data_IF_770933363756
#
_entry.id   IF_770933363756
#
_cell.length_a   1.000
_cell.length_b   1.000
_cell.length_c   1.000
_cell.angle_alpha   90.00
_cell.angle_beta   90.00
_cell.angle_gamma   90.00
#
_symmetry.space_group_name_H-M   'P 1'
#
loop_
_entity.id
_entity.type
_entity.pdbx_description
1 polymer ?
#
# COMPACT_ATOMS: atom_id res chain seq x y z
N UNK A 1 27.08 -13.85 -28.45
CA UNK A 1 26.10 -13.99 -27.50
C UNK A 1 26.71 -12.89 -25.86
N UNK A 2 26.43 -11.65 -25.90
CA UNK A 2 26.91 -10.88 -24.66
C UNK A 2 27.53 -11.90 -23.60
N UNK A 3 28.36 -12.12 -22.47
CA UNK A 3 28.07 -12.84 -21.27
C UNK A 3 27.17 -12.72 -20.27
N UNK A 4 26.77 -11.41 -20.61
CA UNK A 4 25.51 -11.10 -19.64
C UNK A 4 24.25 -11.97 -20.04
N UNK A 5 24.13 -11.56 -21.76
CA UNK A 5 22.69 -12.49 -22.22
C UNK A 5 22.98 -13.97 -21.67
N UNK A 6 24.32 -14.50 -21.75
CA UNK A 6 24.59 -16.20 -20.89
C UNK A 6 23.88 -15.96 -19.60
N UNK A 7 23.98 -15.31 -19.08
CA UNK A 7 23.77 -15.67 -17.74
C UNK A 7 22.10 -15.49 -17.51
N UNK A 8 21.71 -14.56 -18.15
CA UNK A 8 19.74 -14.53 -18.37
C UNK A 8 19.26 -16.53 -19.02
N UNK A 9 20.22 -16.53 -19.63
CA UNK A 9 19.78 -17.97 -20.70
C UNK A 9 19.50 -18.80 -20.13
N UNK A 10 20.30 -18.64 -18.76
CA UNK A 10 20.04 -19.90 -17.68
C UNK A 10 18.82 -19.55 -16.76
N UNK A 11 17.68 -20.09 -17.10
CA UNK A 11 16.34 -19.80 -15.98
C UNK A 11 16.81 -20.16 -14.34
N UNK A 12 17.29 -19.26 -13.55
CA UNK A 12 16.79 -19.85 -12.32
C UNK A 12 15.49 -20.13 -11.89
N UNK A 13 15.44 -21.34 -11.38
CA UNK A 13 14.18 -21.98 -11.22
C UNK A 13 13.52 -21.14 -9.62
N UNK A 14 14.51 -20.99 -8.46
CA UNK A 14 14.45 -20.26 -7.52
C UNK A 14 13.92 -18.86 -7.44
N UNK A 15 14.75 -18.06 -8.14
CA UNK A 15 13.97 -16.44 -9.05
C UNK A 15 12.75 -16.94 -9.50
N UNK A 16 12.44 -17.56 -10.11
CA UNK A 16 11.03 -17.87 -11.12
C UNK A 16 9.69 -18.09 -9.90
N UNK A 17 9.85 -18.83 -8.74
CA UNK A 17 9.83 -19.56 -7.89
C UNK A 17 9.50 -18.30 -7.03
N UNK A 18 9.94 -17.75 -6.66
CA UNK A 18 10.38 -16.32 -5.77
C UNK A 18 9.07 -15.45 -5.96
N UNK A 19 9.55 -14.98 -7.37
CA UNK A 19 8.71 -14.33 -8.36
C UNK A 19 7.22 -14.05 -8.24
N UNK A 20 6.79 -15.95 -8.51
CA UNK A 20 5.32 -15.99 -8.79
C UNK A 20 4.38 -16.25 -7.38
N UNK A 21 5.34 -16.01 -6.54
CA UNK A 21 5.19 -16.49 -4.72
C UNK A 21 4.59 -14.74 -4.40
N UNK A 22 5.67 -13.74 -5.09
CA UNK A 22 5.04 -12.58 -4.97
C UNK A 22 3.99 -11.79 -5.84
N UNK A 23 4.18 -12.44 -6.49
CA UNK A 23 2.59 -11.88 -7.81
C UNK A 23 1.35 -12.41 -7.15
N UNK A 24 1.30 -14.00 -6.41
CA UNK A 24 0.15 -14.35 -5.69
C UNK A 24 -0.26 -13.57 -4.55
N UNK A 25 0.54 -13.25 -3.34
CA UNK A 25 0.93 -12.46 -2.54
C UNK A 25 0.59 -11.32 -2.72
N UNK A 26 0.74 -10.51 -3.82
CA UNK A 26 0.15 -8.81 -4.67
C UNK A 26 -1.08 -9.13 -4.72
N UNK A 27 -1.28 -10.16 -5.13
CA UNK A 27 -2.85 -10.04 -5.62
C UNK A 27 -3.75 -10.59 -4.44
N UNK A 28 -3.12 -11.56 -3.31
CA UNK A 28 -4.19 -12.14 -2.80
C UNK A 28 -4.42 -10.68 -1.43
N UNK A 29 -3.44 -9.63 -1.22
CA UNK A 29 -2.91 -8.77 -0.16
C UNK A 29 -4.12 -7.47 -1.07
N UNK A 30 -3.90 -6.67 -2.41
CA UNK A 30 -4.78 -5.95 -2.68
C UNK A 30 -6.22 -5.91 -2.85
N UNK A 31 -6.89 -7.12 -3.48
CA UNK A 31 -8.01 -8.10 -3.27
C UNK A 31 -9.42 -7.30 -2.75
N UNK A 32 -8.81 -7.80 -1.44
CA UNK A 32 -9.70 -7.52 -0.16
C UNK A 32 -9.97 -6.03 -0.34
N UNK A 33 -9.28 -5.28 -0.47
CA UNK A 33 -8.79 -3.70 -0.32
C UNK A 33 -9.80 -3.06 -1.32
N UNK A 34 -9.85 -4.02 -2.71
CA UNK A 34 -10.70 -3.17 -3.89
C UNK A 34 -11.58 -3.15 -3.70
N UNK A 35 -12.26 -4.58 -3.25
CA UNK A 35 -13.36 -4.90 -2.88
C UNK A 35 -14.51 -4.20 -2.15
N UNK A 36 -13.56 -4.13 -1.07
CA UNK A 36 -13.85 -2.95 -0.42
C UNK A 36 -14.76 -1.38 -0.40
N UNK A 37 -13.28 -1.14 -1.39
CA UNK A 37 -13.63 0.41 -2.05
C UNK A 37 -14.91 0.10 -3.17
N UNK A 38 -14.97 -0.53 -4.22
CA UNK A 38 -15.89 -1.02 -4.99
C UNK A 38 -17.42 -1.20 -4.80
N UNK A 39 -17.24 -2.17 -3.12
CA UNK A 39 -18.82 -2.82 -2.45
C UNK A 39 -19.60 -0.98 -1.93
N UNK A 40 -18.58 -0.27 -1.08
CA UNK A 40 -18.73 1.13 -0.60
C UNK A 40 -19.15 2.35 -1.24
N UNK A 41 -18.48 2.48 -2.29
CA UNK A 41 -18.86 3.27 -3.80
C UNK A 41 -18.36 4.88 -2.76
N UNK A 42 -17.37 4.92 -2.10
CA UNK A 42 -17.02 5.99 -1.55
C UNK A 42 -15.89 5.78 -0.77
N UNK A 43 -14.75 7.17 -1.44
CA UNK A 43 -13.59 7.17 -0.65
C UNK A 43 -12.77 7.80 0.78
N UNK A 44 -15.07 8.20 1.50
CA UNK A 44 -14.44 8.70 2.51
C UNK A 44 -13.21 8.12 3.53
N UNK A 45 -12.61 9.31 4.40
CA UNK A 45 -11.46 9.02 5.40
C UNK A 45 -10.11 8.82 4.57
N UNK A 46 -9.65 8.58 3.47
CA UNK A 46 -8.48 8.79 2.10
C UNK A 46 -7.96 10.34 2.69
N UNK A 47 -6.71 10.70 3.06
CA UNK A 47 -6.41 12.21 2.75
C UNK A 47 -5.95 11.95 1.16
N UNK A 48 -6.42 13.05 0.09
CA UNK A 48 -6.03 13.15 -0.52
C UNK A 48 -4.30 13.41 -0.92
N UNK A 49 -3.98 14.28 -0.14
CA UNK A 49 -2.17 14.41 0.23
C UNK A 49 -1.85 13.20 0.02
N UNK A 50 -2.24 12.31 1.14
CA UNK A 50 -1.49 11.00 1.50
C UNK A 50 -1.33 9.98 -0.07
N UNK A 51 -2.17 10.09 -0.91
CA UNK A 51 -2.27 9.51 -2.14
C UNK A 51 -1.73 10.12 -3.08
N UNK A 52 -1.34 11.24 -3.71
CA UNK A 52 -0.28 12.12 -3.87
C UNK A 52 1.08 11.92 -3.50
N UNK A 53 1.44 11.57 -2.31
CA UNK A 53 2.66 11.11 -1.92
C UNK A 53 2.92 10.13 -1.73
N UNK A 54 1.99 8.88 -1.87
CA UNK A 54 2.16 7.34 -2.22
C UNK A 54 2.46 7.54 -3.74
N UNK A 55 1.31 8.12 -4.83
CA UNK A 55 1.51 8.46 -6.28
C UNK A 55 2.82 8.75 -6.93
N UNK A 56 2.88 9.72 -6.00
CA UNK A 56 4.27 9.90 -7.04
C UNK A 56 5.77 9.33 -5.96
N UNK A 57 5.91 9.14 -4.93
CA UNK A 57 6.28 8.32 -4.33
C UNK A 57 6.96 6.62 -5.49
N UNK A 58 5.37 6.19 -5.37
CA UNK A 58 5.44 4.91 -5.89
C UNK A 58 5.85 4.89 -7.74
N UNK A 59 5.50 5.97 -7.89
CA UNK A 59 5.75 6.47 -9.88
C UNK A 59 7.18 6.49 -10.06
N UNK A 60 8.24 7.43 -8.87
CA UNK A 60 9.26 7.40 -9.35
C UNK A 60 10.59 6.22 -8.65
N UNK A 61 9.77 5.44 -7.66
CA UNK A 61 10.05 3.77 -7.29
C UNK A 61 10.06 3.05 -9.01
N UNK A 62 8.81 3.17 -9.20
CA UNK A 62 8.62 2.39 -10.57
C UNK A 62 9.88 2.62 -11.89
N UNK A 63 9.50 4.17 -11.75
CA UNK A 63 10.77 4.54 -12.73
C UNK A 63 11.96 4.19 -12.94
N UNK A 64 12.87 4.09 -11.11
CA UNK A 64 14.08 4.42 -10.76
C UNK A 64 14.46 2.43 -11.68
N UNK A 65 13.65 1.58 -11.64
CA UNK A 65 14.04 0.27 -11.82
C UNK A 65 13.62 0.25 -13.42
N UNK A 66 13.03 1.19 -14.06
CA UNK A 66 12.70 0.85 -15.42
C UNK A 66 14.02 1.46 -16.23
N UNK A 67 14.60 2.87 -15.08
CA UNK A 67 15.84 3.46 -16.12
C UNK A 67 16.85 2.83 -15.79
N UNK A 68 16.94 2.04 -14.69
CA UNK A 68 18.42 1.35 -14.10
C UNK A 68 19.11 0.81 -15.36
N UNK A 69 20.15 0.99 -15.87
CA UNK A 69 21.12 0.69 -16.79
C UNK A 69 21.50 -1.24 -16.89
N UNK A 70 21.23 -1.45 -15.60
CA UNK A 70 21.43 -3.06 -15.26
C UNK A 70 19.58 -3.51 -15.77
N UNK A 71 18.76 -3.50 -15.40
CA UNK A 71 17.62 -3.53 -16.00
C UNK A 71 16.80 -3.30 -17.61
N UNK A 72 17.82 -2.77 -17.99
CA UNK A 72 17.92 -1.93 -19.44
C UNK A 72 18.11 -2.99 -20.61
N UNK A 73 19.78 -3.60 -20.38
CA UNK A 73 20.49 -4.32 -20.53
C UNK A 73 19.85 -6.02 -20.18
N UNK A 74 19.01 -6.05 -19.38
CA UNK A 74 18.29 -7.66 -19.13
C UNK A 74 17.07 -7.31 -20.03
N UNK A 75 16.56 -6.35 -20.14
CA UNK A 75 15.79 -6.32 -21.60
C UNK A 75 16.02 -6.24 -22.62
N UNK A 76 17.36 -5.53 -23.25
CA UNK A 76 17.85 -5.91 -24.24
C UNK A 76 18.33 -7.07 -24.85
N UNK A 77 18.14 -8.41 -23.66
CA UNK A 77 18.95 -9.38 -23.56
C UNK A 77 17.94 -10.36 -24.44
N UNK A 78 16.37 -10.00 -24.03
CA UNK A 78 15.34 -10.69 -24.65
C UNK A 78 15.11 -10.56 -25.89
N UNK A 79 16.14 -10.16 -26.59
CA UNK A 79 15.82 -10.02 -28.04
C UNK A 79 16.97 -11.30 -28.91
N UNK A 80 17.81 -12.10 -27.64
CA UNK A 80 18.54 -12.87 -28.67
C UNK A 80 18.51 -14.00 -27.35
N UNK A 81 17.34 -14.07 -26.60
CA UNK A 81 17.39 -15.16 -26.04
C UNK A 81 15.95 -16.22 -25.76
N UNK A 82 15.40 -17.60 -25.60
CA UNK A 82 14.29 -17.91 -25.88
C UNK A 82 13.08 -17.02 -24.68
N UNK A 83 12.03 -17.21 -25.13
CA UNK A 83 10.73 -16.61 -24.48
C UNK A 83 10.78 -16.97 -22.94
N UNK A 84 11.35 -18.62 -22.67
CA UNK A 84 10.85 -18.85 -20.96
C UNK A 84 12.01 -18.01 -20.07
N UNK A 85 13.11 -18.31 -20.57
CA UNK A 85 14.41 -17.33 -19.71
C UNK A 85 14.55 -15.94 -19.42
N UNK A 86 13.84 -15.20 -20.69
CA UNK A 86 13.42 -14.08 -20.99
C UNK A 86 12.13 -13.39 -19.90
N UNK A 87 10.96 -14.13 -20.12
CA UNK A 87 10.02 -13.95 -19.19
C UNK A 87 10.51 -14.33 -17.65
N UNK A 88 10.89 -15.33 -17.35
CA UNK A 88 11.43 -15.98 -15.93
C UNK A 88 12.56 -14.54 -14.88
N UNK A 89 13.46 -14.52 -16.10
CA UNK A 89 14.30 -12.60 -15.73
C UNK A 89 13.80 -11.70 -15.46
N UNK A 90 12.48 -11.48 -16.74
CA UNK A 90 11.75 -10.07 -16.34
C UNK A 90 10.30 -10.28 -15.42
N UNK A 91 10.15 -11.67 -14.85
CA UNK A 91 8.86 -11.68 -14.11
C UNK A 91 8.95 -10.49 -13.11
N UNK A 92 9.44 -10.48 -12.39
CA UNK A 92 9.40 -9.55 -11.11
C UNK A 92 9.13 -7.76 -12.03
N UNK A 93 10.26 -7.21 -12.43
CA UNK A 93 9.78 -6.06 -13.17
C UNK A 93 8.50 -6.16 -14.00
N UNK A 94 8.28 -7.59 -14.32
CA UNK A 94 7.00 -7.46 -16.17
C UNK A 94 5.57 -7.78 -14.71
N UNK A 95 5.42 -7.67 -13.76
CA UNK A 95 4.80 -8.24 -12.35
C UNK A 95 4.04 -6.39 -12.70
N UNK A 96 5.29 -5.61 -12.36
CA UNK A 96 4.96 -4.35 -12.02
C UNK A 96 4.80 -3.37 -13.03
N UNK A 97 4.52 -4.12 -14.41
CA UNK A 97 4.22 -3.63 -15.81
C UNK A 97 2.85 -3.74 -16.13
N UNK A 98 2.23 -4.83 -15.63
CA UNK A 98 0.95 -5.73 -16.38
C UNK A 98 -0.07 -4.82 -16.07
N UNK A 99 -1.12 -4.51 -17.04
CA UNK A 99 -1.99 -3.33 -16.50
C UNK A 99 -3.24 -3.76 -15.77
N UNK A 100 -3.48 -5.73 -15.31
CA UNK A 100 -4.39 -6.24 -14.83
C UNK A 100 -3.47 -6.15 -13.17
N UNK A 101 -2.19 -6.33 -13.05
CA UNK A 101 -1.40 -5.95 -11.72
C UNK A 101 -1.08 -4.69 -11.86
N UNK A 102 -1.31 -3.49 -12.00
CA UNK A 102 -0.93 -2.04 -11.86
C UNK A 102 -0.31 -2.05 -10.73
N UNK A 103 0.67 -1.15 -10.66
CA UNK A 103 0.94 -0.59 -9.18
C UNK A 103 0.25 -0.04 -8.45
N UNK A 104 -0.01 -0.47 -7.18
CA UNK A 104 -1.16 -0.67 -6.25
C UNK A 104 -1.37 1.30 -6.31
N UNK A 105 -0.47 2.24 -6.52
CA UNK A 105 -0.29 3.38 -6.01
C UNK A 105 -1.39 4.25 -6.83
N UNK A 106 -1.08 3.39 -8.24
CA UNK A 106 -1.86 4.11 -9.45
C UNK A 106 -3.24 3.64 -9.72
N UNK A 107 -3.37 2.49 -9.00
CA UNK A 107 -4.68 1.92 -8.96
C UNK A 107 -5.33 2.73 -8.05
N UNK A 108 -4.96 2.82 -6.90
CA UNK A 108 -5.69 3.23 -5.90
C UNK A 108 -6.00 5.11 -6.44
N UNK A 109 -5.51 5.71 -7.25
CA UNK A 109 -5.75 6.96 -7.41
C UNK A 109 -6.90 6.61 -8.61
N UNK A 110 -7.07 5.58 -9.27
CA UNK A 110 -7.97 5.59 -10.29
C UNK A 110 -8.89 4.97 -9.60
N UNK A 111 -9.02 4.22 -8.82
CA UNK A 111 -10.24 3.92 -7.64
C UNK A 111 -10.56 5.22 -6.97
N UNK A 112 -9.66 6.24 -6.27
CA UNK A 112 -9.61 7.31 -5.43
C UNK A 112 -10.72 8.39 -6.56
N UNK A 113 -10.25 8.50 -7.94
CA UNK A 113 -10.77 9.46 -8.71
C UNK A 113 -12.37 9.16 -8.92
N UNK A 114 -12.72 7.35 -9.62
CA UNK A 114 -14.19 7.14 -9.40
C UNK A 114 -14.95 7.13 -8.48
N UNK A 115 -14.74 6.61 -7.12
CA UNK A 115 -15.10 6.62 -6.18
C UNK A 115 -15.44 8.11 -5.25
N UNK A 116 -14.43 8.87 -5.57
CA UNK A 116 -14.48 9.89 -4.80
C UNK A 116 -15.98 10.81 -5.24
N UNK A 117 -16.68 11.13 -4.26
CA UNK A 117 -18.13 11.70 -4.36
C UNK A 117 -17.86 12.77 -5.71
N UNK A 118 -18.90 12.79 -6.27
CA UNK A 118 -19.02 13.98 -7.20
C UNK A 118 -20.28 14.45 -6.72
N UNK A 119 -19.79 15.60 -6.21
CA UNK A 119 -21.46 16.45 -5.66
C UNK A 119 -22.61 16.31 -7.05
N UNK A 120 -23.15 15.08 -6.46
CA UNK A 120 -24.49 14.77 -7.46
C UNK A 120 -25.37 15.99 -7.04
N UNK A 121 -25.60 16.31 -8.67
CA UNK A 121 -26.51 17.78 -8.82
C UNK A 121 -27.28 18.37 -8.13
N UNK A 122 -27.49 19.59 -7.92
CA UNK A 122 -28.03 20.28 -6.80
C UNK A 122 -29.41 20.47 -7.07
N UNK A 123 -30.04 19.79 -7.54
CA UNK A 123 -31.37 19.78 -7.92
C UNK A 123 -32.22 18.31 -6.82
N UNK A 124 -32.00 17.76 -6.32
CA UNK A 124 -32.89 16.27 -5.30
C UNK A 124 -31.74 16.84 -3.63
N UNK A 125 -31.97 17.76 -3.46
CA UNK A 125 -31.98 17.68 -1.89
C UNK A 125 -33.09 17.57 -1.51
N UNK A 126 -33.02 16.23 -1.01
CA UNK A 126 -34.35 15.84 -0.31
C UNK A 126 -34.16 16.54 1.18
N UNK A 127 -34.84 16.95 2.13
CA UNK A 127 -34.54 17.87 2.66
C UNK A 127 -34.61 17.27 4.49
N UNK A 128 -34.19 16.16 4.72
CA UNK A 128 -33.91 15.42 5.83
C UNK A 128 -32.74 14.64 6.18
N UNK A 129 -31.51 15.35 5.22
CA UNK A 129 -29.98 14.82 5.64
C UNK A 129 -29.27 15.89 6.66
N UNK A 130 -29.25 14.91 7.76
CA UNK A 130 -28.44 15.95 9.12
C UNK A 130 -27.35 16.74 8.42
N UNK A 131 -26.50 17.77 8.90
CA UNK A 131 -26.30 18.52 8.06
C UNK A 131 -24.75 18.07 7.75
N UNK A 132 -24.17 18.31 6.28
CA UNK A 132 -23.09 17.76 5.87
C UNK A 132 -21.90 18.17 6.33
N UNK A 133 -20.96 17.66 7.65
CA UNK A 133 -20.10 18.38 8.15
C UNK A 133 -19.00 18.87 7.25
N UNK A 134 -18.62 20.20 7.25
CA UNK A 134 -17.39 21.01 6.16
C UNK A 134 -16.13 20.38 6.40
N UNK A 135 -15.78 19.11 6.73
CA UNK A 135 -14.71 18.07 6.25
C UNK A 135 -14.59 17.43 5.15
N UNK A 136 -15.30 17.11 4.36
CA UNK A 136 -14.51 16.25 3.28
C UNK A 136 -14.00 17.67 2.68
N UNK A 137 -13.13 16.92 2.04
CA UNK A 137 -11.99 17.88 0.92
C UNK A 137 -12.92 17.64 -0.39
N UNK A 138 -12.89 19.11 -0.58
CA UNK A 138 -13.98 19.59 -1.83
C UNK A 138 -13.26 18.33 -2.99
N UNK A 139 -14.61 18.28 -4.25
CA UNK A 139 -14.19 17.28 -5.44
C UNK A 139 -12.67 17.93 -6.39
N UNK A 140 -12.94 19.26 -5.64
CA UNK A 140 -11.95 20.32 -6.87
C UNK A 140 -10.36 20.19 -6.20
N UNK A 141 -9.85 19.51 -5.11
CA UNK A 141 -8.91 18.93 -4.35
C UNK A 141 -8.44 17.71 -4.50
N UNK A 142 -9.53 16.62 -4.79
CA UNK A 142 -9.22 15.34 -5.17
C UNK A 142 -8.65 15.62 -6.88
N UNK A 143 -9.29 16.02 -7.84
CA UNK A 143 -9.52 16.80 -9.43
C UNK A 143 -7.74 17.35 -9.41
N UNK A 144 -7.46 18.42 -8.62
CA UNK A 144 -6.33 18.56 -8.08
C UNK A 144 -4.81 17.77 -8.06
N UNK A 145 -5.03 17.27 -7.09
CA UNK A 145 -4.17 15.66 -6.76
C UNK A 145 -3.84 14.89 -8.08
N UNK A 146 -5.31 14.71 -8.88
CA UNK A 146 -5.28 13.81 -9.60
C UNK A 146 -3.99 14.16 -11.00
N UNK A 147 -4.43 15.43 -11.69
CA UNK A 147 -3.94 16.27 -12.18
C UNK A 147 -2.37 16.31 -11.85
N UNK A 148 -2.45 16.76 -10.60
CA UNK A 148 -0.77 16.88 -9.79
C UNK A 148 0.31 15.22 -10.22
N UNK A 149 -0.53 14.56 -9.82
CA UNK A 149 -0.24 13.00 -9.62
C UNK A 149 0.34 12.65 -11.62
N UNK A 150 -0.72 12.95 -12.31
CA UNK A 150 -0.71 12.30 -13.90
C UNK A 150 0.94 13.46 -14.46
N UNK A 151 0.40 14.46 -14.21
CA UNK A 151 1.40 15.61 -14.68
C UNK A 151 3.07 15.36 -14.56
N UNK A 152 3.28 15.04 -13.06
CA UNK A 152 4.53 14.68 -12.06
C UNK A 152 4.82 13.26 -13.00
N UNK A 153 3.60 12.08 -13.33
CA UNK A 153 4.03 10.70 -13.84
C UNK A 153 4.75 11.61 -15.15
N UNK A 154 4.06 11.83 -16.08
CA UNK A 154 4.26 12.56 -17.38
C UNK A 154 5.35 13.02 -17.43
N UNK A 155 5.96 14.31 -16.44
CA UNK A 155 7.59 14.69 -16.63
C UNK A 155 8.40 13.37 -15.81
N UNK A 156 8.10 12.84 -15.15
CA UNK A 156 9.35 11.85 -14.99
C UNK A 156 9.77 10.78 -15.83
N UNK A 157 8.63 10.16 -16.52
CA UNK A 157 8.42 9.21 -18.13
C UNK A 157 9.50 10.26 -18.98
N UNK A 158 8.72 11.02 -19.23
CA UNK A 158 9.89 12.27 -20.67
C UNK A 158 11.38 12.50 -19.98
N UNK A 159 11.33 12.83 -18.48
CA UNK A 159 12.90 12.77 -18.47
C UNK A 159 13.88 11.75 -18.42
N UNK A 160 12.80 10.40 -17.84
CA UNK A 160 13.59 8.91 -17.58
C UNK A 160 13.65 8.50 -19.31
N UNK A 161 12.98 8.93 -20.31
CA UNK A 161 13.49 8.46 -21.74
C UNK A 161 14.52 9.41 -22.28
N UNK A 162 14.63 10.75 -22.12
CA UNK A 162 15.57 11.77 -22.58
C UNK A 162 16.64 11.35 -21.64
N UNK A 163 16.74 11.13 -20.80
CA UNK A 163 18.66 10.12 -20.07
C UNK A 163 18.77 8.48 -20.66
N UNK A 164 17.49 8.58 -20.81
CA UNK A 164 18.05 6.52 -21.21
C UNK A 164 18.35 6.78 -22.98
N UNK A 165 18.08 7.57 -23.73
CA UNK A 165 18.15 7.89 -25.33
C UNK A 165 19.54 8.89 -25.85
N UNK A 166 19.24 9.93 -25.12
CA UNK A 166 20.28 11.25 -25.24
C UNK A 166 21.25 11.18 -24.36
N UNK A 167 20.79 10.89 -22.94
CA UNK A 167 22.52 10.55 -21.95
C UNK A 167 22.64 9.38 -21.38
N UNK A 168 22.90 8.13 -21.76
CA UNK A 168 23.10 6.98 -21.29
C UNK A 168 23.86 6.84 -20.16
N UNK A 169 25.00 7.63 -20.30
CA UNK A 169 25.80 7.57 -19.19
C UNK A 169 25.69 8.60 -17.90
N UNK A 170 24.42 9.41 -18.02
CA UNK A 170 24.06 9.59 -16.71
C UNK A 170 22.93 8.99 -16.70
N UNK A 171 22.13 7.84 -16.87
CA UNK A 171 20.81 6.80 -16.79
C UNK A 171 21.34 6.74 -14.79
N UNK A 172 22.29 5.98 -14.72
CA UNK A 172 22.53 5.57 -13.21
C UNK A 172 22.02 6.70 -12.31
N UNK A 173 22.80 8.02 -12.71
CA UNK A 173 22.67 9.15 -11.58
C UNK A 173 21.14 9.27 -11.24
N UNK A 174 20.43 9.61 -12.31
CA UNK A 174 18.78 9.70 -12.92
C UNK A 174 18.17 8.57 -11.88
N UNK A 175 18.81 7.18 -12.04
CA UNK A 175 17.69 6.17 -11.01
C UNK A 175 18.22 6.29 -10.01
N UNK A 176 19.28 6.61 -9.83
CA UNK A 176 19.80 7.24 -7.98
C UNK A 176 18.66 8.27 -7.59
N UNK A 177 19.06 9.50 -8.23
CA UNK A 177 18.01 10.12 -7.75
C UNK A 177 16.62 9.74 -7.72
N UNK A 178 16.15 9.35 -8.44
CA UNK A 178 14.88 8.72 -8.34
C UNK A 178 14.22 7.78 -7.56
N UNK A 179 15.62 6.89 -7.04
CA UNK A 179 15.25 5.98 -5.60
C UNK A 179 15.26 7.47 -4.20
N UNK A 180 15.94 7.58 -4.34
CA UNK A 180 16.06 8.55 -2.82
C UNK A 180 15.38 9.43 -3.05
N UNK A 181 14.13 10.12 -4.14
CA UNK A 181 13.65 10.65 -4.24
C UNK A 181 11.90 10.19 -3.82
N UNK A 182 12.17 8.80 -4.01
CA UNK A 182 10.85 7.94 -3.42
C UNK A 182 11.25 7.73 -2.15
N UNK A 183 12.31 7.15 -1.80
CA UNK A 183 12.15 7.26 -0.15
C UNK A 183 11.82 8.28 0.62
N UNK A 184 12.59 9.24 0.51
CA UNK A 184 12.36 11.00 0.67
C UNK A 184 11.31 10.99 1.19
N UNK A 185 9.63 10.67 -0.33
CA UNK A 185 8.70 11.12 -0.35
C UNK A 185 7.96 10.14 0.72
N UNK A 186 7.99 8.72 0.55
CA UNK A 186 7.67 7.82 1.46
C UNK A 186 7.92 7.72 3.12
N UNK A 187 9.18 8.61 3.49
CA UNK A 187 9.38 8.87 4.66
C UNK A 187 8.24 9.75 4.80
N UNK A 188 8.37 11.03 4.38
CA UNK A 188 7.13 12.01 4.29
C UNK A 188 6.00 11.17 5.26
N UNK A 189 5.40 9.92 3.91
CA UNK A 189 4.24 9.90 4.32
C UNK A 189 3.73 8.90 5.32
N UNK A 190 5.50 8.12 5.74
CA UNK A 190 4.82 7.29 6.91
C UNK A 190 5.47 7.84 8.28
N UNK A 191 6.01 8.61 8.69
CA UNK A 191 6.54 9.20 9.84
C UNK A 191 5.30 10.01 10.45
N UNK A 192 4.61 10.95 9.61
CA UNK A 192 3.24 11.54 10.37
C UNK A 192 2.08 10.36 10.42
N UNK A 193 1.97 9.29 10.06
CA UNK A 193 1.20 8.23 10.46
C UNK A 193 1.86 7.33 11.51
N UNK A 194 3.18 7.52 11.54
CA UNK A 194 3.72 6.42 12.91
C UNK A 194 3.15 7.82 14.08
N UNK A 195 3.93 8.79 14.18
CA UNK A 195 3.52 9.83 15.15
C UNK A 195 2.35 9.70 15.65
N UNK A 196 0.98 10.11 14.81
CA UNK A 196 -0.15 10.06 15.25
C UNK A 196 -0.85 8.51 15.37
N UNK A 197 -0.43 7.34 15.45
CA UNK A 197 -0.29 6.26 15.88
C UNK A 197 -0.02 6.15 17.37
N UNK A 198 1.30 6.61 17.21
CA UNK A 198 1.51 6.81 18.67
C UNK A 198 0.95 7.15 19.98
N UNK A 199 0.80 8.67 19.24
CA UNK A 199 -0.15 9.51 19.84
C UNK A 199 -1.41 9.20 20.58
N UNK A 200 -2.21 8.75 19.46
CA UNK A 200 -3.53 8.13 19.26
C UNK A 200 -3.84 7.09 20.28
N UNK A 201 -2.72 5.71 20.48
CA UNK A 201 -2.71 4.86 20.86
C UNK A 201 -3.64 4.00 20.08
N UNK A 202 -4.58 4.01 18.93
CA UNK A 202 -5.23 2.89 18.64
C UNK A 202 -4.79 2.96 16.97
N UNK A 203 -5.31 2.01 16.22
CA UNK A 203 -4.80 1.67 15.00
C UNK A 203 -6.70 2.15 14.11
N UNK A 204 -6.17 3.35 13.95
CA UNK A 204 -7.11 3.56 13.04
C UNK A 204 -8.23 3.23 12.15
N UNK A 205 -7.75 3.79 10.51
CA UNK A 205 -8.79 3.59 9.40
C UNK A 205 -7.50 1.91 8.79
N UNK A 206 -6.39 2.12 9.57
CA UNK A 206 -5.77 1.15 9.34
C UNK A 206 -5.68 -0.11 9.45
N UNK A 207 -5.80 -1.43 7.66
CA UNK A 207 -6.02 -2.63 7.66
C UNK A 207 -4.70 -3.77 8.43
N UNK A 208 -4.72 -4.21 9.59
CA UNK A 208 -3.65 -4.93 10.29
C UNK A 208 -3.22 -5.89 9.47
N UNK A 209 -4.85 -6.98 8.73
CA UNK A 209 -4.15 -8.25 8.14
C UNK A 209 -3.19 -7.86 6.60
N UNK A 210 -3.99 -6.78 6.21
CA UNK A 210 -3.49 -5.97 4.81
C UNK A 210 -1.81 -5.31 5.16
N UNK A 211 -1.77 -5.26 6.53
CA UNK A 211 0.11 -4.76 6.55
C UNK A 211 0.73 -6.12 7.14
N UNK A 212 -0.12 -6.90 7.46
CA UNK A 212 1.34 -8.89 7.62
C UNK A 212 1.08 -9.24 6.72
N UNK A 213 0.55 -8.66 5.61
CA UNK A 213 1.34 -9.52 4.37
C UNK A 213 2.08 -8.69 3.82
N UNK A 214 1.57 -7.51 3.21
CA UNK A 214 2.59 -6.34 2.70
C UNK A 214 4.07 -6.08 3.42
N UNK A 215 4.25 -6.00 4.88
CA UNK A 215 5.09 -5.76 5.60
C UNK A 215 6.18 -6.77 5.41
N UNK A 216 5.68 -8.51 5.68
CA UNK A 216 7.19 -8.92 5.00
C UNK A 216 7.05 -9.33 3.18
N UNK A 217 5.99 -8.92 2.36
CA UNK A 217 6.17 -8.81 0.59
C UNK A 217 7.06 -7.60 0.48
N UNK A 218 7.48 -6.86 0.98
CA UNK A 218 8.28 -6.07 0.79
C UNK A 218 9.75 -6.06 0.85
N UNK A 219 10.02 -7.08 2.17
CA UNK A 219 11.53 -7.23 1.92
C UNK A 219 11.58 -8.41 0.98
N UNK A 220 10.53 -9.32 0.79
CA UNK A 220 11.25 -10.43 0.05
C UNK A 220 11.25 -10.19 -1.16
N UNK A 221 10.76 -8.50 -1.81
CA UNK A 221 10.61 -7.75 -3.09
C UNK A 221 12.01 -6.95 -2.89
N UNK A 222 12.29 -6.38 -1.85
CA UNK A 222 13.42 -6.15 -1.67
C UNK A 222 14.98 -7.20 -2.48
N UNK A 223 14.60 -8.22 -1.61
CA UNK A 223 15.55 -9.05 -1.42
C UNK A 223 15.84 -10.25 -3.13
N UNK A 224 14.75 -9.83 -3.69
CA UNK A 224 14.50 -10.43 -5.25
C UNK A 224 15.15 -9.61 -5.76
N UNK A 225 15.13 -7.71 -5.53
CA UNK A 225 16.23 -6.83 -6.33
C UNK A 225 17.44 -6.97 -5.95
N UNK A 226 17.93 -7.17 -5.03
CA UNK A 226 19.57 -7.44 -4.62
C UNK A 226 19.85 -8.53 -5.24
N UNK A 227 19.21 -9.68 -5.38
CA UNK A 227 19.25 -11.07 -6.30
C UNK A 227 19.81 -11.00 -7.67
N UNK A 228 18.77 -9.70 -8.42
CA UNK A 228 18.26 -9.93 -9.70
C UNK A 228 19.80 -8.29 -10.05
N UNK A 229 19.98 -7.32 -9.17
CA UNK A 229 20.41 -5.93 -9.78
C UNK A 229 21.91 -5.92 -9.11
N UNK A 230 22.19 -6.70 -7.65
CA UNK A 230 23.30 -6.30 -6.57
C UNK A 230 23.36 -4.88 -6.22
N UNK A 231 24.40 -4.40 -6.04
CA UNK A 231 24.85 -3.71 -5.15
C UNK A 231 24.67 -2.06 -6.40
N UNK A 232 24.79 -2.82 -7.75
CA UNK A 232 24.60 -1.40 -8.47
C UNK A 232 23.30 -0.91 -8.55
N UNK A 233 21.98 -2.12 -8.12
CA UNK A 233 20.82 -1.68 -8.06
C UNK A 233 20.05 -1.08 -6.87
N UNK A 234 21.01 -0.54 -5.49
CA UNK A 234 20.93 -0.18 -4.47
C UNK A 234 19.64 0.81 -4.05
N UNK A 235 19.75 1.72 -5.39
CA UNK A 235 18.57 2.69 -5.46
C UNK A 235 17.44 2.14 -5.82
N UNK A 236 16.98 1.07 -6.02
CA UNK A 236 15.69 0.06 -6.57
C UNK A 236 15.35 -0.11 -5.50
N UNK A 237 16.33 -1.47 -4.54
CA UNK A 237 16.08 -2.28 -3.76
C UNK A 237 15.75 -1.29 -2.26
N UNK A 238 16.98 -0.30 -2.65
CA UNK A 238 16.59 0.14 -0.83
C UNK A 238 15.58 1.00 -0.63
N UNK A 239 14.47 1.12 -1.53
CA UNK A 239 13.23 2.44 -1.43
C UNK A 239 12.39 0.93 -0.24
N UNK A 240 12.59 -0.24 -1.46
CA UNK A 240 11.82 -1.18 -0.74
C UNK A 240 12.07 -1.32 0.93
N UNK A 241 13.45 -1.62 0.83
CA UNK A 241 14.10 -2.08 2.55
C UNK A 241 13.36 -0.65 3.32
N UNK A 242 12.94 0.59 3.05
CA UNK A 242 13.63 1.71 3.66
C UNK A 242 12.16 1.94 4.23
N UNK A 243 11.47 1.31 2.76
CA UNK A 243 9.27 1.18 3.36
C UNK A 243 8.93 0.07 3.86
N UNK A 244 9.66 -0.86 3.69
CA UNK A 244 9.21 -1.83 4.76
C UNK A 244 9.66 -2.06 6.40
N UNK A 245 10.63 -1.34 6.59
CA UNK A 245 10.74 -0.98 7.90
C UNK A 245 9.99 -0.01 8.25
N UNK A 246 9.69 0.74 8.04
CA UNK A 246 8.51 2.22 8.08
C UNK A 246 7.00 1.38 8.21
N UNK A 247 6.48 0.52 7.30
CA UNK A 247 5.58 -0.05 7.71
C UNK A 247 5.71 -1.33 8.74
N UNK A 248 6.91 -1.68 8.72
CA UNK A 248 7.09 -2.99 10.25
C UNK A 248 6.89 -1.85 11.47
N UNK A 249 7.43 -0.59 11.59
CA UNK A 249 7.35 0.23 12.70
C UNK A 249 5.45 0.30 13.04
N UNK A 250 4.89 0.09 11.98
CA UNK A 250 3.95 0.84 12.25
C UNK A 250 3.11 -0.66 12.19
N UNK A 251 3.15 -2.09 11.78
CA UNK A 251 2.74 -2.87 11.93
C UNK A 251 2.69 -3.69 13.79
N UNK A 252 4.06 -3.45 14.18
CA UNK A 252 4.27 -3.86 15.45
C UNK A 252 3.88 -3.20 17.02
N UNK A 253 3.66 -1.47 16.17
CA UNK A 253 2.78 -0.92 16.99
C UNK A 253 1.77 -1.04 17.12
N UNK A 254 0.81 -1.00 15.88
CA UNK A 254 -0.51 -1.42 15.54
C UNK A 254 -1.06 -2.56 15.87
N UNK A 255 -0.24 -3.62 15.91
CA UNK A 255 -0.85 -4.95 16.55
C UNK A 255 -0.43 -4.62 17.97
N UNK A 256 0.50 -4.07 19.05
CA UNK A 256 0.62 -3.86 20.25
C UNK A 256 -0.72 -3.57 20.68
N UNK A 257 -0.90 -2.03 20.27
CA UNK A 257 -2.45 -0.76 20.87
C UNK A 257 -3.58 -1.79 20.81
N UNK A 258 -3.85 -2.31 19.70
CA UNK A 258 -5.26 -3.40 19.08
C UNK A 258 -5.07 -4.43 20.17
N UNK A 259 -4.31 -4.96 20.62
CA UNK A 259 -3.93 -6.19 21.52
C UNK A 259 -4.45 -5.87 22.79
N UNK A 260 -3.75 -4.43 23.29
CA UNK A 260 -3.84 -4.17 24.43
C UNK A 260 -5.46 -3.78 24.75
N UNK A 261 -5.90 -3.14 23.20
CA UNK A 261 -7.40 -2.79 23.72
C UNK A 261 -8.58 -3.53 23.68
N UNK A 262 -8.35 -4.43 22.86
CA UNK A 262 -8.96 -5.70 23.41
C UNK A 262 -8.85 -6.61 24.55
N UNK A 263 -7.97 -6.77 25.39
CA UNK A 263 -7.33 -7.12 26.35
C UNK A 263 -7.98 -6.05 27.56
N UNK A 264 -8.57 -4.68 27.34
CA UNK A 264 -8.87 -3.97 28.12
C UNK A 264 -10.72 -4.29 27.78
N UNK A 265 -11.20 -4.41 26.74
CA UNK A 265 -12.81 -4.60 26.69
C UNK A 265 -13.12 -5.85 27.22
N UNK A 266 -12.19 -6.76 27.52
CA UNK A 266 -12.85 -8.40 27.59
C UNK A 266 -12.53 -7.76 29.22
N UNK A 267 -11.14 -7.68 30.12
CA UNK A 267 -11.63 -7.01 31.55
C UNK A 267 -12.70 -6.44 31.62
N UNK A 268 -13.56 -5.61 30.91
CA UNK A 268 -14.80 -4.29 31.19
C UNK A 268 -16.09 -5.77 31.12
N UNK A 269 -15.66 -6.43 30.29
CA UNK A 269 -16.93 -7.00 30.05
C UNK A 269 -17.23 -8.10 30.90
N UNK A 270 -16.05 -8.89 31.18
CA UNK A 270 -15.78 -9.84 32.48
C UNK A 270 -16.13 -8.96 33.54
N UNK A 271 -16.10 -7.89 33.76
CA UNK A 271 -16.53 -7.30 35.10
C UNK A 271 -18.24 -6.80 35.24
N UNK A 272 -18.70 -6.53 33.90
CA UNK A 272 -20.01 -6.49 34.11
C UNK A 272 -20.84 -7.54 33.82
N UNK A 273 -20.18 -8.55 33.26
CA UNK A 273 -21.00 -9.95 33.75
C UNK A 273 -20.92 -10.21 35.35
N UNK A 274 -20.21 -10.38 36.03
CA UNK A 274 -19.73 -10.66 37.36
C UNK A 274 -20.68 -9.67 38.23
N UNK A 275 -21.03 -8.52 37.60
CA UNK A 275 -22.13 -7.70 38.28
C UNK A 275 -23.49 -7.66 38.41
N UNK A 276 -23.68 -8.67 37.00
CA UNK A 276 -24.65 -8.74 36.14
C UNK A 276 -25.05 -10.32 36.70
N UNK A 277 -24.66 -11.05 37.56
CA UNK A 277 -24.98 -12.36 38.58
C UNK A 277 -25.50 -12.10 39.36
N UNK A 278 -26.72 -11.69 40.00
CA UNK A 278 -27.33 -11.65 41.45
C UNK A 278 -27.08 -12.73 41.70
N UNK A 279 -26.47 -12.17 43.02
CA UNK A 279 -26.58 -13.44 44.53
C UNK A 279 -28.03 -14.13 44.27
N UNK A 280 -28.26 -15.07 43.70
CA UNK A 280 -29.51 -15.63 44.20
C UNK A 280 -29.60 -16.57 45.64
N UNK A 281 -29.32 -15.86 46.32
CA UNK A 281 -29.22 -16.11 48.06
C UNK A 281 -29.94 -15.07 48.43
N UNK A 282 -31.26 -14.27 48.04
CA UNK A 282 -31.95 -13.69 49.06
C UNK A 282 -33.50 -14.96 49.13
N UNK A 283 -33.18 -15.67 50.37
CA UNK A 283 -34.85 -16.16 50.93
C UNK A 283 -36.20 -15.28 50.56
N UNK A 284 -36.75 -15.81 49.52
CA UNK A 284 -38.41 -15.74 49.66
C UNK A 284 -39.17 -15.84 50.88
N UNK A 285 -39.10 -15.37 51.61
CA UNK A 285 -40.25 -15.69 52.57
C UNK A 285 -40.87 -14.54 52.66
N UNK A 286 -42.01 -14.37 51.98
CA UNK A 286 -42.80 -13.04 52.17
C UNK A 286 -44.38 -13.69 53.22
N UNK A 287 -44.34 -13.16 54.35
CA UNK A 287 -45.84 -13.85 55.07
C UNK A 287 -47.27 -13.19 54.17
N UNK A 288 -47.62 -13.80 54.23
CA UNK A 288 -49.37 -13.44 53.78
C UNK A 288 -49.67 -12.94 54.57
N UNK A 289 -50.20 -11.29 54.62
CA UNK A 289 -51.27 -10.57 55.23
C UNK A 289 -52.38 -11.49 55.10
N UNK A 290 -52.72 -11.93 56.70
CA UNK A 290 -54.53 -12.10 57.44
C UNK A 290 -55.05 -11.41 56.73
N UNK A 291 -56.02 -11.21 55.68
CA UNK A 291 -57.64 -10.77 55.45
C UNK A 291 -58.33 -10.83 56.98
N UNK A 292 -58.68 -10.18 57.51
CA UNK A 292 -59.90 -10.40 58.68
C UNK A 292 -60.88 -9.85 57.92
N UNK A 293 -61.70 -10.83 57.64
CA UNK A 293 -63.47 -10.36 57.54
C UNK A 293 -64.34 -11.38 57.11
#
# INVERSE_FOLDING_TARGET
MDPRCAEISTPDYANFGLSLLILVGIVVSYLPQHLRIIRLRSSYGLSPYFVLLGTTSGTCAFANILVLPKSRSDVACCREIDAFPCVAGLLGVAQRLSPHDADPDLDSLLLFLIFFPRTSNPLTDDQDDPPKEELAPSYRTALGVTAISVLHAVIVAILSFWFVYARPQHTQGWANFLGIFSTVLASIQYFPQIYTTFMLKRVGSLSIPMMCIQTPGSFVWAGSLVLRYGSEGWSAWGVYLVTGCLQGCLLVMGSYFEIMHRRREKKDLQSRMAQAIPDTSTTEQTPLLRAED
#
